data_IF_179611149804
#
_entry.id   IF_179611149804
#
_cell.length_a   1.000
_cell.length_b   1.000
_cell.length_c   1.000
_cell.angle_alpha   90.00
_cell.angle_beta   90.00
_cell.angle_gamma   90.00
#
_symmetry.space_group_name_H-M   'P 1'
#
loop_
_entity.id
_entity.type
_entity.pdbx_description
1 polymer ?
#
# COMPACT_ATOMS: atom_id res chain seq x y z
N UNK A 1 13.19 -20.30 9.91
CA UNK A 1 12.22 -21.82 10.15
C UNK A 1 11.44 -21.56 11.40
N UNK A 2 12.06 -20.99 12.78
CA UNK A 2 11.19 -20.60 14.03
C UNK A 2 10.64 -19.49 13.65
N UNK A 3 10.19 -18.28 12.85
CA UNK A 3 9.16 -17.29 12.40
C UNK A 3 8.12 -18.51 12.00
N UNK A 4 8.12 -19.56 10.61
CA UNK A 4 7.77 -20.23 9.73
C UNK A 4 6.55 -21.15 10.96
N UNK A 5 7.64 -21.55 12.07
CA UNK A 5 6.93 -22.81 12.90
C UNK A 5 5.79 -22.09 14.26
N UNK A 6 6.02 -21.01 14.58
CA UNK A 6 5.50 -19.86 15.46
C UNK A 6 4.00 -19.69 14.79
N UNK A 7 4.40 -19.73 13.01
CA UNK A 7 2.64 -19.14 12.55
C UNK A 7 1.72 -20.55 12.84
N UNK A 8 1.83 -21.43 12.97
CA UNK A 8 0.83 -23.00 13.64
C UNK A 8 0.40 -22.64 14.94
N UNK A 9 1.46 -21.73 15.78
CA UNK A 9 0.58 -21.66 17.06
C UNK A 9 -0.25 -19.99 17.79
N UNK A 10 -0.20 -19.57 16.23
CA UNK A 10 -1.02 -18.33 16.36
C UNK A 10 -2.74 -18.17 15.67
N UNK A 11 -3.27 -18.41 16.54
CA UNK A 11 -4.72 -18.74 16.51
C UNK A 11 -5.51 -17.53 15.43
N UNK A 12 -5.86 -17.35 14.74
CA UNK A 12 -6.20 -16.46 13.79
C UNK A 12 -5.64 -15.93 12.82
N UNK A 13 -4.15 -16.36 12.76
CA UNK A 13 -3.29 -15.77 11.19
C UNK A 13 -3.42 -17.09 10.47
N UNK A 14 -3.87 -16.93 9.33
CA UNK A 14 -3.69 -17.65 8.14
C UNK A 14 -2.96 -17.80 7.13
N UNK A 15 -2.04 -18.65 7.19
CA UNK A 15 -0.75 -18.36 6.68
C UNK A 15 -1.67 -19.36 4.89
N UNK A 16 -0.68 -18.60 3.82
CA UNK A 16 -1.15 -18.77 2.36
C UNK A 16 0.21 -19.16 2.15
N UNK A 17 0.61 -20.63 1.72
CA UNK A 17 1.89 -21.20 0.41
C UNK A 17 1.63 -20.46 -0.81
N UNK A 18 3.29 -20.02 -1.30
CA UNK A 18 2.84 -19.64 -2.89
C UNK A 18 4.05 -20.49 -3.23
N UNK A 19 4.25 -20.29 -4.47
CA UNK A 19 5.27 -21.09 -5.16
C UNK A 19 6.16 -19.88 -5.71
N UNK A 20 6.28 -19.01 -6.01
CA UNK A 20 7.00 -17.44 -6.09
C UNK A 20 6.70 -16.70 -5.40
N UNK A 21 7.47 -15.70 -4.89
CA UNK A 21 7.34 -14.66 -4.30
C UNK A 21 6.28 -13.49 -5.17
N UNK A 22 6.72 -13.06 -6.67
CA UNK A 22 5.79 -12.14 -6.92
C UNK A 22 4.54 -12.69 -6.80
N UNK A 23 4.15 -13.93 -7.10
CA UNK A 23 2.79 -14.41 -6.31
C UNK A 23 2.50 -13.85 -5.52
N UNK A 24 3.20 -14.13 -4.06
CA UNK A 24 3.18 -13.36 -2.58
C UNK A 24 2.89 -11.88 -2.93
N UNK A 25 3.34 -11.33 -3.45
CA UNK A 25 3.67 -10.03 -3.11
C UNK A 25 2.53 -9.06 -4.05
N UNK A 26 2.01 -9.99 -5.13
CA UNK A 26 0.52 -9.58 -6.24
C UNK A 26 -0.96 -9.66 -5.42
N UNK A 27 -0.50 -11.03 -4.27
CA UNK A 27 -1.62 -11.76 -3.90
C UNK A 27 -2.09 -10.80 -2.38
N UNK A 28 -0.51 -9.69 -2.21
CA UNK A 28 -0.78 -8.84 -1.25
C UNK A 28 -1.34 -7.60 -1.29
N UNK A 29 -0.79 -7.45 -2.37
CA UNK A 29 -1.47 -6.02 -2.95
C UNK A 29 -3.07 -6.40 -3.70
N UNK A 30 -3.18 -7.21 -4.14
CA UNK A 30 -4.98 -7.55 -4.38
C UNK A 30 -5.96 -7.71 -3.31
N UNK A 31 -5.25 -8.20 -2.35
CA UNK A 31 -6.06 -8.57 -1.00
C UNK A 31 -5.94 -6.91 -0.66
N UNK A 32 -5.35 -6.09 -0.06
CA UNK A 32 -5.79 -4.86 0.16
C UNK A 32 -6.65 -4.08 -0.67
N UNK A 33 -6.40 -4.09 -1.99
CA UNK A 33 -7.65 -3.47 -3.11
C UNK A 33 -8.66 -3.97 -2.84
N UNK A 34 -8.89 -5.30 -2.30
CA UNK A 34 -10.53 -5.68 -2.15
C UNK A 34 -10.71 -5.63 -0.51
N UNK A 35 -10.10 -5.98 0.33
CA UNK A 35 -10.39 -5.91 2.15
C UNK A 35 -10.01 -4.18 2.30
N UNK A 36 -9.44 -3.73 1.81
CA UNK A 36 -8.61 -2.40 2.73
C UNK A 36 -8.08 -2.65 3.84
N UNK A 37 -7.47 -3.63 4.25
CA UNK A 37 -6.36 -3.96 4.99
C UNK A 37 -5.18 -4.61 4.69
N UNK A 38 -3.89 -4.52 5.21
CA UNK A 38 -2.64 -4.26 4.99
C UNK A 38 -2.58 -6.12 4.75
N UNK A 39 -2.41 -6.74 3.96
CA UNK A 39 -1.64 -8.38 4.14
C UNK A 39 -0.51 -8.21 4.38
N UNK A 40 0.21 -9.60 5.32
CA UNK A 40 1.51 -9.64 5.41
C UNK A 40 2.05 -10.50 4.49
N UNK A 41 3.41 -10.89 3.68
CA UNK A 41 4.48 -11.42 3.09
C UNK A 41 5.45 -11.81 3.87
N UNK A 42 5.82 -13.21 3.50
CA UNK A 42 7.06 -14.16 4.14
C UNK A 42 7.97 -13.54 3.14
N UNK A 43 9.15 -13.10 3.18
CA UNK A 43 10.41 -13.64 1.85
C UNK A 43 11.89 -14.05 2.72
N UNK A 44 12.39 -14.40 1.26
CA UNK A 44 13.51 -15.16 1.73
C UNK A 44 14.61 -14.30 2.01
N UNK A 45 15.39 -13.70 2.20
CA UNK A 45 16.41 -13.27 2.23
C UNK A 45 16.39 -11.76 0.84
N UNK A 46 17.83 -11.41 0.27
CA UNK A 46 17.76 -10.64 -0.58
C UNK A 46 17.24 -11.14 -2.13
N UNK A 47 17.65 -12.09 -2.40
CA UNK A 47 17.05 -12.88 -3.62
C UNK A 47 15.30 -13.26 -3.22
N UNK A 48 15.05 -13.67 -2.00
CA UNK A 48 13.46 -13.79 -2.04
C UNK A 48 12.00 -12.14 -2.15
N UNK A 49 12.82 -11.04 -1.82
CA UNK A 49 12.84 -9.82 -1.66
C UNK A 49 12.51 -9.52 -3.50
N UNK A 50 13.79 -9.21 -3.81
CA UNK A 50 14.07 -9.12 -5.42
C UNK A 50 13.07 -9.79 -6.11
N UNK A 51 12.49 -11.07 -6.02
CA UNK A 51 11.78 -11.46 -7.04
C UNK A 51 10.56 -11.34 -6.88
N UNK A 52 9.62 -10.75 -5.61
CA UNK A 52 8.96 -9.79 -5.27
C UNK A 52 8.65 -8.25 -5.66
N UNK A 53 9.61 -8.25 -5.97
CA UNK A 53 9.53 -6.49 -6.69
C UNK A 53 8.83 -6.17 -7.46
N UNK A 54 8.41 -6.31 -8.17
CA UNK A 54 7.94 -6.04 -9.54
C UNK A 54 6.40 -5.53 -8.92
N UNK A 55 5.91 -6.24 -7.59
CA UNK A 55 4.51 -6.31 -7.46
C UNK A 55 4.51 -5.27 -6.05
N UNK A 56 5.49 -5.44 -5.16
CA UNK A 56 6.00 -3.91 -4.85
C UNK A 56 5.53 -2.92 -5.18
N UNK A 57 6.29 -2.37 -5.97
CA UNK A 57 6.74 -1.75 -7.35
C UNK A 57 4.81 -1.39 -7.41
N UNK A 58 4.11 -2.21 -7.81
CA UNK A 58 2.65 -1.76 -8.20
C UNK A 58 1.80 -1.35 -6.93
N UNK A 59 1.95 -2.39 -5.70
CA UNK A 59 1.37 -1.75 -4.67
C UNK A 59 1.72 -0.52 -3.75
N UNK A 60 3.15 -0.15 -4.14
CA UNK A 60 3.25 1.01 -3.10
C UNK A 60 2.29 2.34 -4.72
N UNK A 61 2.69 1.90 -6.08
CA UNK A 61 1.83 2.72 -6.70
C UNK A 61 0.58 3.09 -6.65
N UNK A 62 -0.20 1.96 -6.48
CA UNK A 62 -1.26 1.84 -6.34
C UNK A 62 -1.56 2.28 -4.52
N UNK A 63 -0.87 2.59 -3.68
CA UNK A 63 -1.36 2.78 -2.43
C UNK A 63 -1.69 1.86 -1.82
N UNK A 64 -1.45 0.62 -1.60
CA UNK A 64 -1.89 -0.88 -1.29
C UNK A 64 -1.00 -0.61 -0.29
N UNK A 65 -1.15 -0.86 1.12
CA UNK A 65 -0.44 -1.68 2.46
C UNK A 65 -0.35 -2.97 2.23
N UNK A 66 0.59 -3.40 2.73
CA UNK A 66 1.58 -4.32 2.50
C UNK A 66 2.47 -4.28 3.70
N UNK A 67 2.62 -5.56 4.83
CA UNK A 67 3.83 -5.23 6.01
C UNK A 67 4.32 -6.97 5.18
N UNK A 68 5.26 -6.18 4.74
CA UNK A 68 6.89 -7.06 3.86
C UNK A 68 8.00 -7.96 4.89
N UNK A 69 7.85 -9.04 5.16
CA UNK A 69 8.58 -9.22 6.42
C UNK A 69 9.46 -10.24 5.42
N UNK A 70 10.80 -9.41 5.73
CA UNK A 70 11.96 -10.08 4.91
C UNK A 70 13.24 -10.82 5.80
N UNK A 71 13.62 -12.51 5.76
CA UNK A 71 14.13 -13.09 6.60
C UNK A 71 15.56 -12.08 6.06
N UNK A 72 16.68 -12.58 7.19
CA UNK A 72 18.03 -12.08 6.74
C UNK A 72 19.08 -13.07 7.43
N UNK A 73 20.04 -12.99 6.98
CA UNK A 73 21.44 -13.87 8.39
C UNK A 73 21.30 -13.24 9.84
N UNK A 74 21.61 -14.50 10.29
CA UNK A 74 21.98 -14.08 11.95
C UNK A 74 22.75 -11.98 11.67
N UNK A 75 22.44 -11.62 12.99
CA UNK A 75 23.24 -10.14 12.56
C UNK A 75 25.05 -10.37 12.82
N UNK A 76 25.36 -11.32 13.75
CA UNK A 76 26.70 -11.57 14.13
C UNK A 76 27.33 -12.18 12.88
N UNK A 77 26.56 -12.52 11.44
CA UNK A 77 26.81 -13.64 10.20
C UNK A 77 26.84 -12.43 8.95
N UNK A 78 26.48 -11.02 9.06
CA UNK A 78 26.03 -10.11 8.12
C UNK A 78 27.53 -10.04 7.62
N UNK A 79 28.52 -9.67 8.32
CA UNK A 79 30.00 -9.79 8.00
C UNK A 79 30.79 -10.31 7.34
N UNK A 80 30.40 -11.66 7.19
CA UNK A 80 30.87 -12.67 6.63
C UNK A 80 30.61 -13.21 5.73
N UNK A 81 30.11 -12.52 4.68
CA UNK A 81 29.29 -12.30 3.23
C UNK A 81 29.25 -13.79 2.94
N UNK A 82 27.84 -14.36 3.75
CA UNK A 82 27.42 -15.10 3.44
C UNK A 82 27.06 -15.72 2.62
N UNK A 83 26.62 -16.74 1.45
CA UNK A 83 25.77 -16.80 -0.06
C UNK A 83 24.87 -16.18 -0.02
N UNK A 84 24.39 -15.54 0.33
CA UNK A 84 22.70 -15.33 0.56
C UNK A 84 22.59 -13.51 1.04
N UNK A 85 23.80 -13.40 1.79
CA UNK A 85 24.07 -11.87 2.05
C UNK A 85 24.06 -10.70 0.98
N UNK A 86 23.34 -9.81 1.10
CA UNK A 86 22.57 -8.79 -0.02
C UNK A 86 22.55 -7.40 1.05
N UNK A 87 22.58 -6.65 -0.11
CA UNK A 87 22.13 -4.96 0.66
C UNK A 87 20.61 -5.13 0.43
N UNK A 88 19.55 -5.68 1.42
CA UNK A 88 17.92 -6.28 1.55
C UNK A 88 17.53 -4.43 1.91
N UNK A 89 18.53 -3.80 2.39
CA UNK A 89 17.72 -2.37 2.84
C UNK A 89 17.68 -1.65 1.81
N UNK A 90 18.47 -1.87 0.73
CA UNK A 90 18.63 -0.69 -0.59
C UNK A 90 17.87 -1.13 -1.75
N UNK A 91 17.54 -2.94 -1.54
CA UNK A 91 16.56 -3.33 -2.73
C UNK A 91 14.86 -2.93 -2.03
N UNK A 92 14.73 -2.65 -0.76
CA UNK A 92 13.22 -2.84 -0.39
C UNK A 92 13.53 -1.11 -0.33
N UNK A 93 14.08 -0.34 -0.28
CA UNK A 93 13.83 1.58 -0.21
C UNK A 93 12.92 1.88 -1.54
N UNK A 94 13.26 1.62 -2.46
CA UNK A 94 12.23 1.89 -3.99
C UNK A 94 11.44 1.45 -3.82
N UNK A 95 10.74 0.78 -3.29
CA UNK A 95 9.52 -0.26 -3.35
C UNK A 95 8.66 0.06 -1.79
N UNK A 96 9.35 0.75 -0.85
CA UNK A 96 8.72 0.79 0.33
C UNK A 96 8.38 2.03 0.76
N UNK A 97 7.66 2.49 1.68
CA UNK A 97 7.31 3.85 2.59
C UNK A 97 8.16 3.81 3.87
N UNK A 98 8.01 2.50 4.00
CA UNK A 98 8.86 1.72 5.62
C UNK A 98 9.73 1.05 5.48
N UNK A 99 10.96 1.21 6.07
CA UNK A 99 11.86 0.26 5.98
C UNK A 99 12.77 -0.02 7.14
N UNK A 100 12.92 -0.99 8.28
CA UNK A 100 13.49 -1.26 8.84
C UNK A 100 13.75 -2.27 9.51
N UNK A 101 15.19 -2.95 10.10
CA UNK A 101 15.91 -4.06 10.56
C UNK A 101 15.60 -4.22 11.75
N UNK A 102 15.03 -5.06 12.66
CA UNK A 102 15.42 -5.81 13.96
C UNK A 102 16.28 -6.08 14.20
N UNK A 103 16.74 -5.89 15.51
CA UNK A 103 18.11 -5.73 15.81
C UNK A 103 18.12 -7.16 17.20
N UNK A 104 17.38 -7.00 17.59
CA UNK A 104 16.84 -8.29 18.89
C UNK A 104 15.78 -8.86 18.82
N UNK A 105 15.67 -9.89 19.49
CA UNK A 105 14.18 -10.65 19.43
C UNK A 105 13.38 -9.77 20.59
N UNK A 106 13.82 -9.13 21.51
CA UNK A 106 13.01 -7.90 22.20
C UNK A 106 12.36 -6.91 21.35
N UNK A 107 12.79 -6.53 20.62
CA UNK A 107 12.63 -5.44 19.69
C UNK A 107 11.83 -5.89 18.69
N UNK A 108 11.09 -7.07 18.68
CA UNK A 108 10.48 -7.86 17.09
C UNK A 108 8.99 -7.39 17.13
N UNK A 109 9.00 -7.70 18.72
CA UNK A 109 6.86 -7.04 18.69
C UNK A 109 6.50 -5.67 18.40
N UNK A 110 7.65 -4.75 18.93
CA UNK A 110 7.28 -3.27 19.08
C UNK A 110 7.67 -3.15 17.48
N UNK A 111 8.87 -3.64 16.85
CA UNK A 111 8.87 -3.23 15.44
C UNK A 111 7.74 -3.61 14.36
N UNK A 112 7.19 -4.89 14.43
CA UNK A 112 6.15 -5.71 14.17
C UNK A 112 5.37 -4.66 14.29
N UNK A 113 4.37 -4.06 15.39
CA UNK A 113 3.48 -3.03 15.39
C UNK A 113 3.70 -1.70 14.80
N UNK A 114 5.00 -1.20 14.85
CA UNK A 114 5.66 0.33 13.95
C UNK A 114 5.31 -0.49 12.70
N UNK A 115 5.51 -1.53 11.62
CA UNK A 115 5.64 -1.67 10.25
C UNK A 115 3.59 -2.01 10.12
N UNK A 116 3.21 -2.76 11.11
CA UNK A 116 2.12 -2.46 10.76
C UNK A 116 1.23 -1.18 10.62
N UNK A 117 1.38 -0.56 11.48
CA UNK A 117 0.83 1.10 11.67
C UNK A 117 1.31 1.53 10.61
N UNK A 118 2.94 1.76 9.77
CA UNK A 118 3.14 2.26 8.92
C UNK A 118 2.39 1.47 7.69
N UNK A 119 1.98 0.56 6.92
CA UNK A 119 1.22 -0.18 6.36
C UNK A 119 -0.12 0.46 6.27
N UNK A 120 -0.66 0.64 7.36
CA UNK A 120 -1.95 1.62 7.54
C UNK A 120 -2.33 2.96 7.17
N UNK A 121 -1.47 3.70 6.94
CA UNK A 121 -1.16 5.14 6.65
C UNK A 121 -1.57 5.37 5.30
N UNK A 122 -2.62 6.29 5.23
CA UNK A 122 -3.71 6.44 4.05
C UNK A 122 -3.13 7.19 2.83
N UNK A 123 -2.77 6.41 2.00
CA UNK A 123 -4.06 5.54 1.55
C UNK A 123 -3.62 3.86 1.79
N UNK A 124 -2.86 3.72 2.26
CA UNK A 124 -1.49 2.61 2.58
C UNK A 124 -0.59 2.41 2.11
N UNK A 125 0.24 1.96 2.83
CA UNK A 125 1.95 1.88 2.22
C UNK A 125 2.57 0.72 2.26
N UNK A 126 3.48 0.17 1.55
CA UNK A 126 4.67 -0.57 2.05
C UNK A 126 5.34 -0.53 2.83
N UNK A 127 5.34 -1.59 4.33
CA UNK A 127 6.34 -1.18 5.03
C UNK A 127 7.34 -2.60 4.89
N UNK A 128 8.20 -2.87 5.25
CA UNK A 128 9.12 -3.36 4.60
C UNK A 128 9.78 -3.77 6.36
N UNK A 129 9.72 -4.51 7.18
CA UNK A 129 10.61 -5.44 8.32
C UNK A 129 11.53 -6.66 7.49
N UNK A 130 12.74 -6.06 8.28
CA UNK A 130 13.98 -7.41 8.14
C UNK A 130 14.08 -7.62 9.73
N UNK A 131 14.41 -9.43 9.13
CA UNK A 131 14.34 -9.93 10.62
C UNK A 131 15.57 -10.89 10.43
N UNK A 132 16.78 -10.51 10.84
CA UNK A 132 17.70 -11.02 11.28
C UNK A 132 17.49 -12.66 11.92
N UNK A 133 17.59 -13.79 11.42
CA UNK A 133 17.43 -15.31 12.15
C UNK A 133 17.15 -15.24 13.58
N UNK A 134 18.50 -14.95 13.80
CA UNK A 134 18.87 -14.69 15.39
C UNK A 134 17.63 -14.10 16.34
N UNK A 135 16.59 -13.09 15.62
CA UNK A 135 15.55 -12.60 16.32
C UNK A 135 14.62 -13.18 16.22
N UNK A 136 14.64 -14.67 15.70
CA UNK A 136 13.55 -15.63 15.74
C UNK A 136 13.77 -16.76 16.75
N UNK A 137 15.41 -16.92 16.98
CA UNK A 137 15.73 -17.77 17.98
C UNK A 137 15.85 -17.83 19.44
N UNK A 138 16.55 -16.17 19.41
CA UNK A 138 17.03 -15.95 21.19
C UNK A 138 15.68 -15.36 21.42
N UNK A 139 16.11 -15.92 22.91
CA UNK A 139 14.60 -15.30 23.80
C UNK A 139 14.94 -13.68 24.22
N UNK A 140 13.27 -13.68 25.05
CA UNK A 140 12.93 -12.52 24.99
C UNK A 140 12.12 -11.66 24.57
N UNK A 141 11.67 -12.30 22.74
CA UNK A 141 9.99 -11.69 22.47
C UNK A 141 9.45 -11.34 23.49
N UNK A 142 8.90 -10.32 22.86
CA UNK A 142 7.31 -9.85 23.51
C UNK A 142 6.09 -9.44 22.55
N UNK A 143 4.95 -9.87 22.99
CA UNK A 143 3.76 -9.23 21.84
C UNK A 143 3.47 -7.79 22.34
N UNK A 144 4.00 -6.89 21.26
CA UNK A 144 3.31 -5.57 21.50
C UNK A 144 1.72 -5.34 21.35
N UNK A 145 1.34 -4.10 22.15
CA UNK A 145 0.01 -3.88 21.64
C UNK A 145 -0.06 -3.17 20.32
N UNK A 146 -1.44 -3.26 19.40
CA UNK A 146 -1.55 -2.59 18.21
C UNK A 146 -1.23 -1.04 18.63
N UNK A 147 -0.49 -0.27 17.91
CA UNK A 147 -0.51 1.30 17.97
C UNK A 147 -1.77 1.64 16.96
N UNK A 148 -2.03 2.90 17.85
CA UNK A 148 -3.22 3.62 17.22
C UNK A 148 -2.97 3.90 15.75
N UNK A 149 -3.64 4.12 14.89
CA UNK A 149 -3.81 4.14 13.37
C UNK A 149 -2.90 5.67 13.10
N UNK A 150 -2.42 6.41 11.92
CA UNK A 150 -1.74 7.68 11.71
C UNK A 150 -3.15 8.43 11.68
N UNK A 151 -3.33 9.77 12.01
CA UNK A 151 -4.37 10.45 12.21
C UNK A 151 -4.24 10.90 10.69
N UNK A 152 -5.38 11.23 9.85
CA UNK A 152 -5.36 11.84 8.65
C UNK A 152 -4.97 13.05 8.77
N UNK A 153 -4.22 14.08 8.09
CA UNK A 153 -4.45 15.64 8.29
C UNK A 153 -5.61 15.89 8.07
N UNK A 154 -6.24 17.12 8.45
CA UNK A 154 -6.94 17.84 8.54
C UNK A 154 -7.04 18.80 7.06
N UNK A 155 -8.23 18.55 6.80
CA UNK A 155 -8.41 19.51 5.05
C UNK A 155 -7.81 20.59 5.38
N UNK A 156 -7.65 21.75 4.69
CA UNK A 156 -7.43 22.70 4.38
C UNK A 156 -8.61 23.94 4.04
N UNK A 157 -9.01 24.59 4.85
CA UNK A 157 -10.52 25.13 4.78
C UNK A 157 -10.57 26.50 3.63
N UNK A 158 -10.01 26.84 3.43
CA UNK A 158 -9.34 27.83 2.01
C UNK A 158 -9.43 27.16 0.96
N UNK A 159 -8.52 25.99 0.75
CA UNK A 159 -8.33 25.24 -0.41
C UNK A 159 -9.89 24.56 -1.01
N UNK A 160 -10.63 23.84 0.26
CA UNK A 160 -11.98 23.81 0.01
C UNK A 160 -12.93 24.32 -0.63
N UNK A 161 -12.72 25.92 -0.14
CA UNK A 161 -13.55 26.91 -0.21
C UNK A 161 -13.10 27.33 -1.72
N UNK A 162 -11.90 27.36 -2.28
CA UNK A 162 -11.21 27.16 -3.46
C UNK A 162 -12.10 26.29 -4.71
N UNK A 163 -11.40 25.15 -4.54
CA UNK A 163 -12.30 23.79 -4.97
C UNK A 163 -13.67 23.88 -5.35
N UNK A 164 -14.81 24.70 -3.94
CA UNK A 164 -16.12 24.16 -4.57
C UNK A 164 -16.34 25.36 -5.31
N UNK A 165 -15.28 26.73 -5.12
CA UNK A 165 -15.52 27.44 -6.21
C UNK A 165 -15.44 27.60 -7.64
N UNK A 166 -14.20 26.37 -7.86
CA UNK A 166 -14.17 26.02 -9.31
C UNK A 166 -14.80 25.36 -9.99
N UNK A 167 -15.17 24.38 -8.77
CA UNK A 167 -16.96 23.05 -9.39
C UNK A 167 -18.10 23.44 -10.04
N UNK A 168 -17.66 25.17 -11.01
CA UNK A 168 -19.07 25.57 -11.31
C UNK A 168 -18.97 25.39 -13.17
N UNK A 169 -20.05 24.32 -12.76
CA UNK A 169 -20.70 24.81 -14.16
C UNK A 169 -20.02 23.53 -15.49
N UNK A 170 -20.51 23.38 -16.49
CA UNK A 170 -20.12 22.37 -17.49
C UNK A 170 -18.65 21.97 -17.79
N UNK A 171 -17.57 23.32 -17.59
CA UNK A 171 -16.07 23.37 -17.98
C UNK A 171 -15.38 23.39 -16.89
N UNK A 172 -16.12 22.53 -15.39
CA UNK A 172 -15.49 22.23 -14.78
C UNK A 172 -15.85 20.69 -14.67
N UNK A 173 -14.33 19.97 -14.21
CA UNK A 173 -14.04 18.90 -14.23
C UNK A 173 -13.57 18.74 -12.84
N UNK A 174 -14.12 17.67 -12.31
CA UNK A 174 -13.12 16.89 -11.11
C UNK A 174 -13.18 15.55 -11.18
N UNK A 175 -11.74 15.85 -10.89
CA UNK A 175 -10.62 14.24 -11.76
C UNK A 175 -10.29 13.87 -10.25
N UNK A 176 -11.06 11.95 -10.26
CA UNK A 176 -11.15 11.26 -9.02
C UNK A 176 -9.63 10.49 -9.27
N UNK A 177 -9.24 10.10 -8.18
CA UNK A 177 -8.44 9.13 -7.79
C UNK A 177 -8.42 7.80 -6.91
N UNK A 178 -7.48 6.98 -5.92
CA UNK A 178 -7.53 6.61 -5.10
C UNK A 178 -9.01 6.28 -4.73
N UNK A 179 -8.75 6.72 -3.40
CA UNK A 179 -10.16 6.06 -2.58
C UNK A 179 -11.83 6.87 -2.48
N UNK A 180 -11.05 7.99 -3.47
CA UNK A 180 -12.75 8.55 -3.92
C UNK A 180 -13.05 7.66 -5.51
N UNK A 181 -12.56 6.52 -5.66
CA UNK A 181 -13.11 5.86 -6.62
C UNK A 181 -14.16 4.64 -5.93
N UNK A 182 -13.81 4.40 -4.92
CA UNK A 182 -15.11 3.62 -4.09
C UNK A 182 -16.25 3.75 -4.36
N UNK A 183 -17.51 2.66 -3.53
CA UNK A 183 -18.63 2.80 -4.06
C UNK A 183 -19.26 4.23 -4.00
N UNK A 184 -19.00 4.61 -2.45
CA UNK A 184 -19.27 5.55 -1.00
C UNK A 184 -19.04 7.37 -1.52
N UNK A 185 -17.98 7.13 -2.19
CA UNK A 185 -17.23 8.38 -2.69
C UNK A 185 -17.83 8.23 -4.22
N UNK A 186 -17.70 7.72 -4.90
CA UNK A 186 -18.57 7.53 -5.95
C UNK A 186 -20.27 8.40 -5.88
N UNK A 187 -20.77 8.19 -5.26
CA UNK A 187 -22.08 8.55 -4.69
C UNK A 187 -22.00 9.92 -4.46
N UNK A 188 -20.95 10.56 -3.42
CA UNK A 188 -20.61 11.71 -3.17
C UNK A 188 -20.54 12.51 -4.67
N UNK A 189 -19.30 12.38 -5.07
CA UNK A 189 -19.19 12.91 -6.53
C UNK A 189 -20.04 13.20 -7.68
N UNK A 190 -20.77 12.23 -7.57
CA UNK A 190 -21.90 12.48 -8.31
C UNK A 190 -23.16 13.14 -7.77
N UNK A 191 -23.64 13.67 -6.40
CA UNK A 191 -24.34 14.33 -5.86
C UNK A 191 -23.48 15.86 -6.23
N UNK A 192 -22.01 15.90 -5.88
CA UNK A 192 -21.77 17.03 -6.68
C UNK A 192 -21.90 17.62 -7.71
N UNK A 193 -21.84 16.62 -8.55
CA UNK A 193 -21.56 16.68 -10.37
C UNK A 193 -23.33 17.23 -10.75
N UNK A 194 -24.07 16.59 -9.84
CA UNK A 194 -25.90 17.03 -9.91
C UNK A 194 -26.09 18.37 -9.45
N UNK A 195 -25.73 18.85 -8.61
CA UNK A 195 -25.60 20.02 -7.81
C UNK A 195 -24.63 20.75 -8.81
N UNK A 196 -23.19 20.64 -9.32
CA UNK A 196 -22.44 21.91 -9.72
C UNK A 196 -22.50 21.87 -11.52
N UNK A 197 -23.07 20.90 -12.06
CA UNK A 197 -22.96 20.98 -13.52
C UNK A 197 -21.45 20.14 -14.08
N UNK A 198 -20.23 20.01 -12.84
CA UNK A 198 -19.38 19.64 -13.36
C UNK A 198 -19.00 18.55 -13.79
N UNK A 199 -17.55 17.90 -14.60
CA UNK A 199 -18.14 16.81 -15.65
C UNK A 199 -16.64 15.82 -13.68
N UNK A 200 -17.60 14.38 -14.39
CA UNK A 200 -16.37 13.87 -13.61
C UNK A 200 -15.55 12.55 -14.69
N UNK A 201 -14.03 12.19 -14.51
CA UNK A 201 -13.44 11.79 -14.59
C UNK A 201 -12.42 11.18 -13.81
N UNK A 202 -11.79 10.10 -14.30
CA UNK A 202 -10.59 9.32 -12.80
C UNK A 202 -9.85 9.53 -13.72
N UNK A 203 -8.58 9.52 -12.98
CA UNK A 203 -6.71 9.24 -13.53
C UNK A 203 -6.94 7.76 -14.05
N UNK A 204 -5.99 7.79 -14.95
CA UNK A 204 -6.16 6.37 -16.13
C UNK A 204 -5.81 4.94 -15.45
N UNK A 205 -4.54 5.27 -13.93
CA UNK A 205 -3.57 4.10 -13.70
C UNK A 205 -4.16 4.18 -11.54
N UNK A 206 -5.66 3.77 -11.87
CA UNK A 206 -6.48 3.66 -10.93
C UNK A 206 -6.21 2.16 -10.11
N UNK A 207 -6.11 2.26 -8.81
CA UNK A 207 -5.70 0.86 -8.18
C UNK A 207 -6.86 0.54 -8.31
N UNK A 208 -7.99 0.49 -7.90
CA UNK A 208 -8.95 0.30 -7.66
C UNK A 208 -10.67 1.24 -8.39
N UNK A 209 -11.65 1.02 -9.21
CA UNK A 209 -12.44 1.20 -9.40
C UNK A 209 -13.62 0.87 -9.30
N UNK A 210 -14.95 1.18 -8.64
CA UNK A 210 -16.26 0.60 -8.25
C UNK A 210 -16.98 0.88 -9.56
N UNK A 211 -17.53 -0.50 -10.28
CA UNK A 211 -18.28 -0.05 -11.59
C UNK A 211 -19.50 -0.90 -11.76
N UNK A 212 -20.41 -0.55 -12.55
CA UNK A 212 -21.75 -1.22 -12.38
C UNK A 212 -23.06 -0.77 -11.64
N UNK A 213 -24.21 -1.83 -11.47
CA UNK A 213 -24.68 -2.01 -10.30
C UNK A 213 -25.51 -0.93 -9.76
N UNK A 214 -26.06 0.57 -11.00
CA UNK A 214 -26.72 1.29 -10.75
C UNK A 214 -25.48 2.29 -10.65
N UNK A 215 -24.17 2.24 -9.91
CA UNK A 215 -22.96 3.35 -9.45
C UNK A 215 -22.97 4.67 -10.76
N UNK A 216 -22.63 5.49 -9.93
CA UNK A 216 -22.17 7.00 -10.91
C UNK A 216 -21.32 6.17 -11.68
N UNK A 217 -21.10 6.54 -13.17
CA UNK A 217 -20.64 6.30 -14.16
C UNK A 217 -19.26 7.50 -13.96
N UNK A 218 -18.01 7.14 -13.83
CA UNK A 218 -16.99 7.60 -14.04
C UNK A 218 -16.01 7.23 -15.23
N UNK A 219 -15.51 7.94 -16.37
CA UNK A 219 -14.72 7.41 -16.96
C UNK A 219 -13.30 7.82 -17.09
N UNK A 220 -12.80 7.06 -17.71
CA UNK A 220 -10.99 7.35 -17.31
C UNK A 220 -10.33 8.42 -18.37
N UNK A 221 -9.78 8.90 -17.98
CA UNK A 221 -8.89 9.64 -18.93
C UNK A 221 -8.49 8.73 -19.29
N UNK A 222 -7.65 8.80 -21.01
CA UNK A 222 -7.14 8.22 -21.63
C UNK A 222 -5.35 7.98 -21.44
N UNK A 223 -4.61 6.97 -21.87
CA UNK A 223 -3.70 6.48 -21.52
C UNK A 223 -2.81 7.78 -22.58
N UNK A 224 -2.80 6.98 -23.72
CA UNK A 224 -2.32 8.20 -24.77
C UNK A 224 -2.44 9.29 -24.66
N UNK A 225 -1.17 10.04 -25.01
CA UNK A 225 -1.21 11.34 -24.12
C UNK A 225 -1.89 12.27 -25.20
N UNK A 226 -1.86 12.32 -26.39
CA UNK A 226 -2.94 12.65 -27.36
C UNK A 226 -4.04 12.91 -27.20
N UNK A 227 -4.61 11.67 -27.03
CA UNK A 227 -5.95 11.08 -26.49
C UNK A 227 -6.55 12.19 -25.32
N UNK A 228 -5.37 11.96 -23.93
CA UNK A 228 -5.72 12.61 -22.53
C UNK A 228 -5.70 14.30 -22.67
N UNK A 229 -5.13 15.25 -23.96
CA UNK A 229 -4.60 16.14 -23.82
C UNK A 229 -6.76 16.15 -24.71
N UNK A 230 -6.71 15.45 -25.77
CA UNK A 230 -8.34 15.94 -26.52
C UNK A 230 -9.23 15.73 -25.37
N UNK A 231 -8.88 14.76 -24.79
CA UNK A 231 -10.55 14.85 -23.20
C UNK A 231 -10.45 16.09 -22.66
N UNK A 232 -9.13 16.51 -21.99
CA UNK A 232 -9.26 17.28 -20.81
C UNK A 232 -9.31 18.84 -21.75
N UNK A 233 -9.26 19.08 -22.65
CA UNK A 233 -9.07 20.33 -23.49
C UNK A 233 -10.29 20.94 -23.09
N UNK A 234 -11.54 20.28 -23.14
CA UNK A 234 -13.05 21.49 -22.68
C UNK A 234 -13.25 21.62 -21.19
N UNK A 235 -11.99 21.53 -20.78
CA UNK A 235 -12.22 21.91 -19.33
C UNK A 235 -11.35 22.92 -19.34
N UNK A 236 -11.75 24.37 -18.38
CA UNK A 236 -10.97 25.37 -17.75
C UNK A 236 -10.78 25.28 -16.05
N UNK A 237 -10.97 24.59 -15.53
CA UNK A 237 -11.23 24.50 -14.05
C UNK A 237 -11.18 22.27 -13.85
N UNK A 238 -10.22 22.00 -12.62
CA UNK A 238 -9.73 20.78 -12.61
C UNK A 238 -9.22 20.90 -11.19
#
# INVERSE_FOLDING_TARGET
MHFVAALDHVPGMRSILVLQEGVATGAADGYYRMAGKPACTLLHLGPGLANGLSNLHNAKKAGSGVVNIVGEHAVTHIELDAPLTSDIEGIARPVSHWVHTSLSAADVGADAARAVQAANVAPGQVATLMLPSDTAWNEGGTVAPALEPAVRPAFDAAALAEAVAALSGPDSLLLLGGAALSAEMLEVAGRIAAKTGCKLLSEWANARQERGAGRVVVNRVPYPIDQALETLAPFKRI
#
